data_IF_499616658310
#
_entry.id   IF_499616658310
#
_cell.length_a   1.000
_cell.length_b   1.000
_cell.length_c   1.000
_cell.angle_alpha   90.00
_cell.angle_beta   90.00
_cell.angle_gamma   90.00
#
_symmetry.space_group_name_H-M   'P 1'
#
loop_
_entity.id
_entity.type
_entity.pdbx_description
1 polymer ?
#
# COMPACT_ATOMS: atom_id res chain seq x y z
N UNK A 1 -80.29 -8.91 -44.24
CA UNK A 1 -80.23 -8.26 -42.71
C UNK A 1 -78.99 -8.33 -41.90
N UNK A 2 -77.58 -8.21 -42.19
CA UNK A 2 -76.74 -8.90 -40.97
C UNK A 2 -76.45 -7.39 -40.11
N UNK A 3 -76.23 -8.00 -38.64
CA UNK A 3 -76.06 -6.75 -37.78
C UNK A 3 -74.65 -7.01 -37.78
N UNK A 4 -73.97 -5.66 -37.44
CA UNK A 4 -73.11 -5.16 -37.41
C UNK A 4 -72.10 -5.15 -36.00
N UNK A 5 -70.77 -6.24 -36.30
CA UNK A 5 -69.81 -6.44 -34.72
C UNK A 5 -69.52 -5.48 -34.23
N UNK A 6 -69.63 -4.91 -33.42
CA UNK A 6 -68.59 -3.56 -32.62
C UNK A 6 -67.34 -4.34 -32.27
N UNK A 7 -66.65 -4.16 -32.42
CA UNK A 7 -65.03 -4.31 -32.34
C UNK A 7 -64.47 -2.87 -31.11
N UNK A 8 -64.73 -3.75 -29.84
CA UNK A 8 -64.26 -3.31 -29.19
C UNK A 8 -62.75 -3.19 -29.01
N UNK A 9 -61.93 -1.85 -28.95
CA UNK A 9 -60.84 -1.85 -28.71
C UNK A 9 -60.50 -1.60 -27.39
N UNK A 10 -59.27 -2.19 -26.97
CA UNK A 10 -58.90 -2.26 -25.72
C UNK A 10 -57.74 -1.33 -25.81
N UNK A 11 -57.79 0.06 -25.04
CA UNK A 11 -56.42 0.95 -24.99
C UNK A 11 -55.61 0.28 -23.71
N UNK A 12 -54.13 -0.55 -24.07
CA UNK A 12 -53.50 -0.71 -23.00
C UNK A 12 -52.58 0.56 -22.68
N UNK A 13 -53.47 0.92 -21.30
CA UNK A 13 -52.13 2.50 -20.94
C UNK A 13 -50.81 1.56 -20.73
N UNK A 14 -49.93 2.29 -21.28
CA UNK A 14 -48.41 1.60 -21.25
C UNK A 14 -47.83 2.67 -19.78
N UNK A 15 -47.60 2.10 -18.75
CA UNK A 15 -47.10 2.60 -17.84
C UNK A 15 -45.95 2.37 -17.84
N UNK A 16 -45.42 4.12 -18.14
CA UNK A 16 -43.77 4.05 -18.26
C UNK A 16 -43.07 4.56 -16.64
N UNK A 17 -42.81 3.30 -15.99
CA UNK A 17 -41.93 3.52 -15.03
C UNK A 17 -40.56 4.26 -15.02
N UNK A 18 -40.66 5.44 -14.67
CA UNK A 18 -39.39 6.38 -14.70
C UNK A 18 -38.70 6.11 -13.83
N UNK A 19 -37.69 5.02 -14.32
CA UNK A 19 -36.37 5.19 -13.15
C UNK A 19 -35.71 6.25 -12.98
N UNK A 20 -36.06 7.00 -11.86
CA UNK A 20 -35.02 7.82 -11.10
C UNK A 20 -33.76 7.80 -10.62
N UNK A 21 -32.93 7.53 -11.79
CA UNK A 21 -31.16 7.17 -11.37
C UNK A 21 -30.66 8.67 -10.79
N UNK A 22 -30.66 8.16 -9.01
CA UNK A 22 -30.16 9.03 -8.02
C UNK A 22 -28.60 9.04 -8.64
N UNK A 23 -28.14 10.27 -8.74
CA UNK A 23 -26.90 10.98 -8.92
C UNK A 23 -25.80 10.15 -8.03
N UNK A 24 -25.32 8.83 -8.39
CA UNK A 24 -23.93 9.12 -7.48
C UNK A 24 -23.39 9.97 -7.46
N UNK A 25 -23.50 10.72 -5.81
CA UNK A 25 -22.14 11.79 -5.62
C UNK A 25 -20.83 10.94 -5.64
N UNK A 26 -20.22 10.94 -5.99
CA UNK A 26 -18.69 10.69 -5.80
C UNK A 26 -18.50 11.73 -5.13
N UNK A 27 -18.54 11.27 -3.63
CA UNK A 27 -17.21 12.19 -2.46
C UNK A 27 -16.19 11.86 -2.84
N UNK A 28 -15.68 12.98 -3.28
CA UNK A 28 -14.05 13.26 -3.84
C UNK A 28 -13.61 13.50 -2.36
N UNK A 29 -12.77 12.25 -1.93
CA UNK A 29 -12.27 12.23 -0.88
C UNK A 29 -11.23 13.54 -0.42
N UNK A 30 -11.59 14.43 0.18
CA UNK A 30 -11.19 15.90 0.53
C UNK A 30 -9.60 15.15 1.30
N UNK A 31 -8.94 15.70 0.25
CA UNK A 31 -7.12 15.61 1.49
C UNK A 31 -7.28 16.51 2.61
N UNK A 32 -6.63 15.24 3.34
CA UNK A 32 -6.65 15.67 4.98
C UNK A 32 -5.41 16.57 4.82
N UNK A 33 -5.34 17.59 5.89
CA UNK A 33 -4.10 18.25 6.63
C UNK A 33 -3.31 17.47 7.62
N UNK A 34 -2.26 16.72 7.66
CA UNK A 34 -1.52 16.44 8.55
C UNK A 34 -0.51 16.36 8.82
N UNK A 35 0.17 17.70 9.97
CA UNK A 35 1.45 18.17 10.35
C UNK A 35 1.45 19.43 9.06
N UNK A 36 0.59 19.96 8.86
CA UNK A 36 0.23 21.48 7.95
C UNK A 36 0.68 20.67 6.34
N UNK A 37 0.75 19.12 6.08
CA UNK A 37 1.23 18.65 4.86
C UNK A 37 -0.74 18.77 4.14
N UNK A 38 -0.48 18.78 3.03
CA UNK A 38 -2.45 18.38 2.11
C UNK A 38 -1.64 17.42 1.93
N UNK A 39 -2.01 15.42 2.18
CA UNK A 39 -2.01 14.85 2.20
C UNK A 39 -3.09 13.49 1.65
N UNK A 40 -2.61 12.93 -0.25
CA UNK A 40 -4.00 12.54 -0.45
C UNK A 40 -4.47 11.50 0.23
N UNK A 41 -5.64 11.42 0.47
CA UNK A 41 -6.82 9.92 1.30
C UNK A 41 -5.90 8.83 0.47
N UNK A 42 -5.83 7.51 1.17
CA UNK A 42 -5.70 6.41 0.75
C UNK A 42 -6.48 6.19 -0.62
N UNK A 43 -6.23 5.53 -1.34
CA UNK A 43 -7.29 4.81 -2.29
C UNK A 43 -8.11 4.02 -2.05
N UNK A 44 -9.70 4.01 -2.28
CA UNK A 44 -10.63 3.27 -2.34
C UNK A 44 -10.32 2.32 -3.23
N UNK A 45 -9.58 1.92 -4.07
CA UNK A 45 -9.52 1.06 -5.10
C UNK A 45 -8.88 -0.41 -3.87
N UNK A 46 -8.20 -0.17 -3.01
CA UNK A 46 -7.82 -0.93 -1.39
C UNK A 46 -9.24 -1.88 -1.19
N UNK A 47 -10.29 -1.34 -1.55
CA UNK A 47 -11.83 -2.43 -0.98
C UNK A 47 -11.75 -3.38 -1.59
N UNK A 48 -11.38 -2.66 -2.89
CA UNK A 48 -12.07 -3.73 -4.38
C UNK A 48 -10.51 -4.91 -4.71
N UNK A 49 -9.54 -3.92 -4.60
CA UNK A 49 -8.09 -5.28 -4.71
C UNK A 49 -7.77 -6.18 -3.86
N UNK A 50 -8.47 -6.43 -2.89
CA UNK A 50 -8.28 -7.51 -1.74
C UNK A 50 -7.17 -7.37 -1.13
N UNK A 51 -6.79 -6.16 -0.53
CA UNK A 51 -5.40 -5.43 0.14
C UNK A 51 -4.86 -7.16 0.97
N UNK A 52 -5.83 -7.35 1.68
CA UNK A 52 -5.34 -8.70 2.23
C UNK A 52 -4.35 -9.65 1.81
N UNK A 53 -4.98 -10.04 0.54
CA UNK A 53 -4.09 -10.67 -0.53
C UNK A 53 -2.86 -10.47 -0.91
N UNK A 54 -3.01 -8.91 -1.14
CA UNK A 54 -1.43 -8.40 -1.69
C UNK A 54 -0.45 -8.08 -0.42
N UNK A 55 -0.90 -8.15 0.70
CA UNK A 55 -0.27 -7.86 1.92
C UNK A 55 0.36 -9.35 2.27
N UNK A 56 -0.28 -10.62 2.02
CA UNK A 56 -0.42 -11.92 2.02
C UNK A 56 1.16 -12.44 0.78
N UNK A 57 0.73 -11.64 -0.19
CA UNK A 57 1.75 -12.26 -1.64
C UNK A 57 3.08 -11.03 -1.28
N UNK A 58 3.19 -9.71 -0.98
CA UNK A 58 4.42 -9.08 -0.37
C UNK A 58 4.97 -9.82 0.49
N UNK A 59 4.84 -10.28 1.46
CA UNK A 59 5.25 -11.07 2.91
C UNK A 59 5.77 -12.34 1.98
N UNK A 60 5.07 -12.88 1.34
CA UNK A 60 6.16 -14.10 0.55
C UNK A 60 7.28 -13.81 -0.29
N UNK A 61 7.21 -12.82 -1.38
CA UNK A 61 7.86 -12.13 -2.00
C UNK A 61 9.26 -11.74 -1.12
N UNK A 62 8.91 -11.36 -0.22
CA UNK A 62 9.65 -10.73 0.87
C UNK A 62 10.57 -11.94 1.56
N UNK A 63 9.61 -12.86 1.85
CA UNK A 63 10.58 -14.48 2.74
C UNK A 63 10.81 -15.03 1.47
N UNK A 64 10.72 -15.22 0.11
CA UNK A 64 11.99 -15.46 -0.86
C UNK A 64 12.85 -14.89 -0.98
N UNK A 65 12.96 -13.40 -1.03
CA UNK A 65 14.48 -12.68 -1.28
C UNK A 65 14.97 -12.98 -0.32
N UNK A 66 14.71 -12.84 1.10
CA UNK A 66 15.03 -13.60 2.31
C UNK A 66 16.29 -14.89 2.10
N UNK A 67 15.65 -16.09 2.12
CA UNK A 67 15.93 -16.91 1.91
C UNK A 67 17.02 -17.40 0.70
N UNK A 68 16.69 -16.56 -0.28
CA UNK A 68 18.08 -16.84 -1.57
C UNK A 68 18.92 -15.77 -1.05
N UNK A 69 18.63 -15.00 -0.48
CA UNK A 69 20.05 -14.44 0.44
C UNK A 69 20.86 -15.22 1.13
N UNK A 70 19.97 -15.91 1.63
CA UNK A 70 20.60 -16.94 3.05
C UNK A 70 21.38 -17.51 2.12
N UNK A 71 21.02 -18.17 0.98
CA UNK A 71 21.45 -19.13 0.43
C UNK A 71 22.84 -18.42 -0.26
N UNK A 72 23.14 -17.51 -0.91
CA UNK A 72 23.74 -16.66 -0.92
C UNK A 72 24.96 -16.35 -0.52
N UNK A 73 24.27 -15.98 0.94
CA UNK A 73 25.56 -16.12 2.24
C UNK A 73 25.52 -14.44 2.14
N UNK A 74 24.57 -13.81 1.36
CA UNK A 74 24.27 -12.24 1.08
C UNK A 74 22.85 -11.74 2.10
N UNK A 75 22.60 -12.37 3.33
CA UNK A 75 21.78 -11.77 4.13
C UNK A 75 22.72 -11.73 5.26
N UNK A 76 23.24 -10.42 5.45
CA UNK A 76 23.65 -10.16 6.83
C UNK A 76 23.14 -10.37 8.36
N UNK A 77 23.94 -11.60 9.48
CA UNK A 77 23.40 -11.87 10.58
C UNK A 77 23.05 -10.65 11.30
N UNK A 78 22.16 -10.61 12.33
CA UNK A 78 21.40 -9.87 13.10
C UNK A 78 22.67 -9.31 13.96
N UNK A 79 23.67 -9.77 13.98
CA UNK A 79 24.14 -9.59 15.26
C UNK A 79 24.86 -8.46 14.98
N UNK A 80 25.25 -8.51 13.41
CA UNK A 80 26.02 -7.08 12.95
C UNK A 80 25.61 -5.83 13.37
N UNK A 81 26.89 -4.49 13.49
CA UNK A 81 26.60 -3.44 14.04
C UNK A 81 25.33 -2.83 12.85
N UNK A 82 25.77 -2.90 11.67
CA UNK A 82 24.89 -2.30 10.70
C UNK A 82 23.83 -2.37 10.78
N UNK A 83 23.21 -3.69 10.99
CA UNK A 83 21.81 -4.52 11.27
C UNK A 83 21.40 -3.53 12.43
N UNK A 84 21.81 -3.84 13.68
CA UNK A 84 21.49 -3.45 15.03
C UNK A 84 21.24 -1.35 14.67
N UNK A 85 22.06 -1.21 14.34
CA UNK A 85 22.04 0.39 13.44
C UNK A 85 20.23 0.54 12.80
N UNK A 86 20.31 0.25 11.56
CA UNK A 86 18.99 -0.16 11.16
C UNK A 86 17.95 -0.06 11.48
N UNK A 87 18.08 -1.02 12.35
CA UNK A 87 16.75 -1.94 13.32
C UNK A 87 16.42 -0.65 14.83
N UNK A 88 17.32 0.06 14.72
CA UNK A 88 17.40 1.01 16.03
C UNK A 88 17.13 2.48 15.50
N UNK A 89 17.32 2.73 13.96
CA UNK A 89 16.66 3.83 13.55
C UNK A 89 15.20 3.82 13.14
N UNK A 90 14.85 2.27 12.51
CA UNK A 90 13.31 2.04 12.14
C UNK A 90 12.99 1.66 13.65
N UNK A 91 12.77 1.69 14.43
CA UNK A 91 12.08 1.46 15.99
C UNK A 91 11.66 3.56 16.77
N UNK A 92 12.26 4.31 15.71
CA UNK A 92 12.33 5.80 16.25
C UNK A 92 11.31 5.96 15.20
N UNK A 93 11.02 5.21 13.40
CA UNK A 93 10.39 5.77 12.94
C UNK A 93 9.20 5.12 12.53
N UNK A 94 9.03 4.30 13.09
CA UNK A 94 7.60 3.01 12.67
C UNK A 94 6.64 3.87 13.89
N UNK A 95 6.91 4.00 15.03
CA UNK A 95 5.48 4.57 15.88
C UNK A 95 4.91 5.54 15.06
N UNK A 96 5.70 6.77 14.06
CA UNK A 96 5.14 7.43 13.50
C UNK A 96 4.12 6.87 12.08
N UNK A 97 4.14 5.90 12.00
CA UNK A 97 3.11 5.26 10.53
C UNK A 97 1.94 5.21 10.55
N UNK A 98 1.40 4.83 11.86
CA UNK A 98 -0.24 4.58 12.17
C UNK A 98 -0.54 6.08 11.88
N UNK A 99 0.32 7.54 12.42
CA UNK A 99 -0.79 8.15 11.63
C UNK A 99 -1.25 8.60 10.09
N UNK A 100 -0.51 8.03 9.28
CA UNK A 100 -0.78 7.96 7.84
C UNK A 100 -1.20 6.84 7.46
N UNK A 101 -1.57 5.71 8.18
CA UNK A 101 -1.98 4.41 7.60
C UNK A 101 -2.37 3.52 8.95
N UNK A 102 -3.60 3.66 9.72
CA UNK A 102 -4.09 2.65 11.19
C UNK A 102 -3.19 1.39 11.12
N UNK A 103 -3.72 0.83 9.85
CA UNK A 103 -2.98 -0.49 9.24
C UNK A 103 -2.10 -1.42 9.80
N UNK A 104 -1.12 0.07 10.10
CA UNK A 104 0.33 -0.20 10.04
C UNK A 104 0.47 -0.94 11.38
N UNK A 105 -0.45 -0.22 12.46
CA UNK A 105 -0.18 -1.00 13.75
C UNK A 105 -0.33 -2.51 13.55
N UNK A 106 -0.92 -3.34 12.67
CA UNK A 106 -0.71 -5.07 12.63
C UNK A 106 0.16 -5.27 11.88
N UNK A 107 0.95 -4.26 10.94
CA UNK A 107 2.54 -4.65 9.98
C UNK A 107 3.14 -5.53 11.12
N UNK A 108 4.09 -6.33 10.31
CA UNK A 108 5.23 -7.48 10.91
C UNK A 108 5.82 -7.03 10.55
N UNK A 109 6.81 -5.25 10.91
CA UNK A 109 8.07 -4.83 11.00
C UNK A 109 8.82 -5.95 10.85
N UNK A 110 10.08 -6.02 9.82
CA UNK A 110 11.21 -6.60 9.65
C UNK A 110 12.26 -5.59 9.16
N UNK A 111 13.19 -5.95 9.53
CA UNK A 111 14.44 -5.05 8.71
C UNK A 111 15.46 -5.74 8.89
N UNK A 112 15.84 -6.01 7.29
CA UNK A 112 17.10 -6.82 7.00
C UNK A 112 18.24 -6.16 6.17
N UNK A 113 19.25 -6.51 6.29
CA UNK A 113 20.19 -6.06 5.48
C UNK A 113 20.83 -7.41 4.46
N UNK A 114 21.16 -6.26 3.13
CA UNK A 114 21.62 -7.70 2.13
C UNK A 114 23.47 -7.41 1.88
N UNK A 115 23.73 -8.01 1.98
CA UNK A 115 25.39 -7.74 1.02
C UNK A 115 24.86 -7.70 -0.43
N UNK A 116 25.55 -6.75 -0.62
CA UNK A 116 25.00 -6.49 -1.91
C UNK A 116 25.66 -5.14 -2.45
N UNK A 117 26.37 -4.66 -3.71
CA UNK A 117 26.87 -3.28 -3.70
C UNK A 117 25.73 -2.05 -4.52
N UNK A 118 24.56 -2.64 -4.90
CA UNK A 118 23.20 -1.57 -5.41
C UNK A 118 23.51 -1.16 -4.32
N UNK A 119 22.86 0.18 -4.91
CA UNK A 119 22.76 1.29 -3.96
C UNK A 119 20.93 1.32 -4.04
N UNK A 120 20.24 0.92 -3.32
CA UNK A 120 19.02 0.26 -2.99
C UNK A 120 18.12 0.45 -1.62
N UNK A 121 17.30 0.61 -1.39
CA UNK A 121 16.55 0.01 -0.26
C UNK A 121 14.83 -0.04 -0.58
N UNK A 122 14.43 -0.71 0.45
CA UNK A 122 12.90 -0.41 0.06
C UNK A 122 11.79 -1.22 1.33
N UNK A 123 11.11 -0.84 0.97
CA UNK A 123 9.88 -1.03 2.39
C UNK A 123 8.77 -2.07 1.39
N UNK A 124 8.25 -3.11 1.79
CA UNK A 124 7.14 -3.85 0.94
C UNK A 124 5.78 -3.52 1.94
N UNK A 125 4.46 -3.20 1.20
CA UNK A 125 3.17 -3.56 2.54
C UNK A 125 3.29 -4.57 3.32
N UNK A 126 2.60 -3.66 4.75
CA UNK A 126 2.77 -5.13 5.66
C UNK A 126 4.08 -4.83 6.79
N UNK A 127 4.99 -4.07 6.31
CA UNK A 127 6.12 -3.19 6.90
C UNK A 127 7.60 -3.91 7.17
N UNK A 128 7.93 -4.87 5.57
CA UNK A 128 9.20 -5.35 5.51
C UNK A 128 9.98 -4.26 4.84
N UNK A 129 11.30 -4.44 5.29
CA UNK A 129 11.84 -3.43 4.96
C UNK A 129 13.10 -4.09 4.77
N UNK A 130 14.20 -3.62 3.39
CA UNK A 130 15.56 -4.30 3.02
C UNK A 130 16.43 -3.12 3.08
N UNK A 131 17.48 -3.17 2.94
CA UNK A 131 18.71 -2.12 3.09
C UNK A 131 19.49 -3.03 1.88
N UNK A 132 19.86 -2.38 0.53
CA UNK A 132 21.49 -3.16 0.31
C UNK A 132 22.92 -2.35 1.14
N UNK A 133 23.70 -3.07 1.31
CA UNK A 133 25.03 -2.76 1.90
C UNK A 133 25.19 -1.35 1.29
N UNK A 134 25.20 -1.60 -0.10
CA UNK A 134 25.79 -0.66 -1.38
C UNK A 134 25.10 0.78 -0.81
N UNK A 135 24.12 1.22 -0.72
CA UNK A 135 23.60 2.31 -0.49
C UNK A 135 23.81 2.76 0.56
N UNK A 136 24.40 2.17 2.06
CA UNK A 136 25.25 2.76 3.06
C UNK A 136 26.41 3.02 2.92
N UNK A 137 27.77 2.21 2.45
CA UNK A 137 29.08 2.15 2.10
C UNK A 137 29.22 2.99 0.82
N UNK A 138 28.71 3.32 0.07
CA UNK A 138 28.84 3.75 -1.51
C UNK A 138 28.82 5.23 -1.18
N UNK A 139 27.23 5.60 -0.58
CA UNK A 139 27.00 7.19 -0.24
C UNK A 139 27.64 7.54 1.39
N UNK A 140 27.96 6.84 2.30
CA UNK A 140 28.88 7.23 3.40
C UNK A 140 27.76 7.88 4.23
N UNK A 141 26.29 6.71 4.29
CA UNK A 141 25.51 8.09 5.05
C UNK A 141 25.29 7.57 6.55
N UNK A 142 24.90 9.09 6.95
CA UNK A 142 24.85 9.16 8.82
C UNK A 142 23.61 9.01 8.82
N UNK A 143 23.20 8.49 10.15
CA UNK A 143 21.92 7.97 10.80
C UNK A 143 21.21 8.62 10.35
N UNK A 144 20.97 10.22 10.41
CA UNK A 144 19.90 10.85 9.82
C UNK A 144 19.54 10.58 8.90
N UNK A 145 20.58 10.35 7.72
CA UNK A 145 20.28 10.17 6.17
C UNK A 145 19.93 9.08 5.96
N UNK A 146 20.24 7.60 6.75
CA UNK A 146 19.61 6.98 6.53
C UNK A 146 18.26 6.59 7.27
N UNK A 147 17.78 7.55 8.15
CA UNK A 147 16.31 7.68 8.57
C UNK A 147 15.53 8.14 7.79
N UNK A 148 15.86 9.49 6.91
CA UNK A 148 15.34 10.12 5.75
C UNK A 148 15.11 8.85 4.31
N UNK A 149 16.15 8.11 4.07
CA UNK A 149 15.92 7.25 2.94
C UNK A 149 14.70 5.77 3.86
N UNK A 150 15.01 5.43 4.78
CA UNK A 150 14.12 4.55 5.39
C UNK A 150 12.40 5.02 5.60
N UNK A 151 12.12 6.24 5.83
CA UNK A 151 11.31 6.94 6.45
C UNK A 151 10.60 7.40 4.92
N UNK A 152 11.28 7.61 3.65
CA UNK A 152 10.65 7.52 2.70
C UNK A 152 9.73 6.08 2.02
N UNK A 153 11.00 4.98 1.74
CA UNK A 153 10.17 3.97 1.97
C UNK A 153 9.42 3.36 2.48
N UNK A 154 9.05 3.91 3.97
CA UNK A 154 8.11 3.10 4.76
C UNK A 154 7.05 4.01 4.04
N UNK A 155 6.76 5.30 3.43
CA UNK A 155 6.15 6.38 3.22
C UNK A 155 5.46 5.64 1.64
N UNK A 156 6.09 5.10 1.13
CA UNK A 156 5.73 4.36 -0.25
C UNK A 156 4.83 3.33 0.33
N UNK A 157 5.16 2.35 0.78
CA UNK A 157 4.28 1.14 1.70
C UNK A 157 2.98 2.01 2.34
N UNK A 158 2.66 2.81 2.95
CA UNK A 158 1.92 3.20 3.84
C UNK A 158 0.98 3.71 2.95
N UNK A 159 1.48 4.41 1.74
CA UNK A 159 0.76 5.31 0.67
C UNK A 159 -0.07 4.21 -0.20
N UNK A 160 0.46 3.06 0.08
CA UNK A 160 0.56 1.57 -0.74
C UNK A 160 0.63 1.91 -2.14
N UNK A 161 1.78 2.56 -2.49
CA UNK A 161 2.02 3.18 -4.26
C UNK A 161 2.27 1.86 -5.10
N UNK A 162 2.50 0.73 -4.66
CA UNK A 162 2.66 -0.32 -5.03
C UNK A 162 1.37 -0.76 -5.48
N UNK A 163 -0.08 -0.65 -4.90
CA UNK A 163 -1.76 -0.48 -5.45
C UNK A 163 -1.28 -0.46 -6.44
N UNK A 164 -1.21 0.84 -7.26
CA UNK A 164 -1.85 2.44 -7.38
C UNK A 164 -1.18 1.70 -9.29
N UNK A 165 -0.59 1.38 -9.72
CA UNK A 165 -0.14 0.97 -11.03
C UNK A 165 -0.71 0.27 -11.51
#
# INVERSE_FOLDING_TARGET
MAPISLKRYTVLASLCASTALAPLSAHAQQATVQDGIKVRPLSTSRIFAGGADFNAQSKQQYAQLVNEAKEKNALVPDSDPQVKRLRAIAQRIIPFATRWNEAAADWNWQVNLLNSDQVNAFCMPGGQIAFYSGIITKLNLTDDEVAIVMGHEISHALREHSQAQ
#
